data_IF_496061885296
#
_entry.id   IF_496061885296
#
_cell.length_a   1.000
_cell.length_b   1.000
_cell.length_c   1.000
_cell.angle_alpha   90.00
_cell.angle_beta   90.00
_cell.angle_gamma   90.00
#
_symmetry.space_group_name_H-M   'P 1'
#
loop_
_entity.id
_entity.type
_entity.pdbx_description
1 polymer ?
#
# COMPACT_ATOMS: atom_id res chain seq x y z
N UNK A 1 -10.30 -20.32 5.64
CA UNK A 1 -9.16 -19.06 6.48
C UNK A 1 -9.21 -18.36 5.28
N UNK A 2 -9.68 -16.74 5.98
CA UNK A 2 -9.64 -15.47 4.89
C UNK A 2 -8.23 -14.77 5.53
N UNK A 3 -7.38 -15.35 4.11
CA UNK A 3 -6.04 -14.75 4.54
C UNK A 3 -5.92 -12.98 3.95
N UNK A 4 -7.00 -12.25 5.10
CA UNK A 4 -7.36 -10.65 5.01
C UNK A 4 -5.81 -10.01 4.75
N UNK A 5 -5.58 -9.45 3.39
CA UNK A 5 -4.07 -8.63 3.25
C UNK A 5 -4.37 -7.20 3.69
N UNK A 6 -4.06 -7.06 4.80
CA UNK A 6 -3.94 -5.73 5.37
C UNK A 6 -2.93 -4.94 4.82
N UNK A 7 -3.61 -3.87 4.22
CA UNK A 7 -3.13 -2.77 3.07
C UNK A 7 -1.49 -2.18 3.58
N UNK A 8 -1.45 -2.49 4.88
CA UNK A 8 -0.81 -2.22 5.69
C UNK A 8 0.82 -2.29 5.89
N UNK A 9 1.10 -3.89 4.95
CA UNK A 9 1.89 -4.46 4.76
C UNK A 9 2.69 -3.65 3.90
N UNK A 10 1.88 -3.17 2.10
CA UNK A 10 2.86 -2.18 1.94
C UNK A 10 3.27 -1.06 2.24
N UNK A 11 2.76 -0.33 3.34
CA UNK A 11 2.93 0.62 3.96
C UNK A 11 4.26 0.73 4.79
N UNK A 12 4.44 -0.65 5.19
CA UNK A 12 5.76 -1.46 5.55
C UNK A 12 6.64 -1.70 5.35
N UNK A 13 6.51 -1.76 4.10
CA UNK A 13 7.66 -1.99 3.16
C UNK A 13 8.01 -0.78 2.22
N UNK A 14 6.90 0.40 2.05
CA UNK A 14 7.96 1.26 1.45
C UNK A 14 8.50 2.47 2.67
N UNK A 15 8.18 2.17 4.06
CA UNK A 15 9.15 2.54 4.93
C UNK A 15 10.47 1.70 4.65
N UNK A 16 10.98 0.41 5.05
CA UNK A 16 11.75 -0.34 4.90
C UNK A 16 12.72 0.20 3.44
N UNK A 17 11.58 -0.15 2.12
CA UNK A 17 12.41 0.22 0.89
C UNK A 17 11.29 1.24 0.35
N UNK A 18 11.71 2.53 -0.42
CA UNK A 18 10.71 3.16 -1.08
C UNK A 18 10.90 2.38 -2.46
N UNK A 19 9.72 2.58 -3.03
CA UNK A 19 9.77 1.66 -4.82
C UNK A 19 8.74 2.81 -5.40
N UNK A 20 9.26 2.24 -6.79
CA UNK A 20 8.57 2.93 -7.45
C UNK A 20 6.79 2.50 -7.86
N UNK A 21 5.87 2.63 -7.89
CA UNK A 21 4.48 2.31 -8.55
C UNK A 21 5.09 0.85 -9.10
N UNK A 22 5.45 0.83 -10.44
CA UNK A 22 5.60 -0.11 -10.92
C UNK A 22 6.54 -1.72 -10.37
N UNK A 23 7.47 -1.12 -9.54
CA UNK A 23 7.94 -2.35 -8.16
C UNK A 23 7.19 -2.59 -7.40
N UNK A 24 6.20 -1.69 -6.57
CA UNK A 24 4.85 -2.03 -5.42
C UNK A 24 4.17 -3.04 -6.40
N UNK A 25 3.81 -2.58 -7.17
CA UNK A 25 2.64 -3.39 -8.50
C UNK A 25 3.72 -5.20 -8.47
N UNK A 26 4.73 -5.27 -8.91
CA UNK A 26 5.79 -6.41 -8.78
C UNK A 26 5.10 -7.01 -7.63
N UNK A 27 5.78 -6.19 -6.56
CA UNK A 27 6.04 -6.69 -4.73
C UNK A 27 5.00 -7.38 -4.52
N UNK A 28 3.77 -6.60 -4.52
CA UNK A 28 2.31 -7.35 -4.52
C UNK A 28 1.67 -8.48 -5.36
N UNK A 29 2.26 -8.52 -6.91
CA UNK A 29 2.26 -9.34 -7.44
C UNK A 29 2.52 -10.77 -6.98
N UNK A 30 3.85 -10.69 -6.58
CA UNK A 30 4.93 -11.40 -5.39
C UNK A 30 4.13 -12.04 -4.12
N UNK A 31 4.01 -10.93 -3.54
CA UNK A 31 3.51 -11.51 -2.11
C UNK A 31 2.53 -11.85 -2.13
N UNK A 32 1.59 -11.04 -2.80
CA UNK A 32 0.43 -11.21 -2.64
C UNK A 32 -0.65 -11.85 -4.00
N UNK A 33 -0.18 -12.01 -5.13
CA UNK A 33 -0.29 -12.80 -6.12
C UNK A 33 -1.25 -11.04 -7.32
N UNK A 34 -1.11 -12.04 -8.63
CA UNK A 34 -1.79 -10.66 -9.46
C UNK A 34 -3.22 -10.48 -9.16
N UNK A 35 -3.86 -11.21 -8.71
CA UNK A 35 -4.96 -11.41 -8.24
C UNK A 35 -5.99 -10.84 -7.11
N UNK A 36 -5.12 -9.72 -5.66
CA UNK A 36 -5.31 -9.33 -4.11
C UNK A 36 -6.16 -8.72 -4.46
N UNK A 37 -7.05 -8.73 -3.36
CA UNK A 37 -7.89 -7.92 -2.64
C UNK A 37 -7.48 -7.30 -1.71
N UNK A 38 -7.39 -6.04 -1.19
CA UNK A 38 -6.99 -5.28 -0.16
C UNK A 38 -8.14 -5.33 0.63
N UNK A 39 -8.05 -5.51 1.87
CA UNK A 39 -9.19 -5.23 2.94
C UNK A 39 -8.24 -3.75 3.70
N UNK A 40 -9.16 -2.81 4.08
CA UNK A 40 -8.48 -2.04 5.35
C UNK A 40 -9.89 -2.19 6.00
N UNK A 41 -9.57 -1.71 7.33
CA UNK A 41 -9.92 -2.18 8.62
C UNK A 41 -12.00 -2.35 8.52
N UNK A 42 -12.27 -1.36 7.54
CA UNK A 42 -13.63 -0.49 7.17
C UNK A 42 -14.42 -0.99 6.09
N UNK A 43 -13.32 -1.65 5.04
CA UNK A 43 -13.72 -1.62 3.57
C UNK A 43 -12.85 -2.72 3.10
N UNK A 44 -13.90 -3.76 2.57
CA UNK A 44 -13.07 -4.96 1.46
C UNK A 44 -13.07 -4.79 0.44
N UNK A 45 -12.10 -5.37 -0.55
CA UNK A 45 -12.49 -5.61 -2.03
C UNK A 45 -11.90 -4.53 -2.63
N UNK A 46 -10.87 -3.98 -2.41
CA UNK A 46 -9.73 -3.06 -2.81
C UNK A 46 -8.80 -3.37 -3.68
N UNK A 47 -9.05 -3.82 -5.43
CA UNK A 47 -8.09 -3.40 -6.18
C UNK A 47 -6.11 -3.11 -5.60
N UNK A 48 -5.41 -3.28 -6.37
CA UNK A 48 -4.09 -2.69 -6.12
C UNK A 48 -4.37 -1.35 -6.30
N UNK A 49 -5.23 -0.88 -7.60
CA UNK A 49 -4.95 0.31 -7.97
C UNK A 49 -6.08 1.52 -6.89
N UNK A 50 -6.94 0.65 -6.19
CA UNK A 50 -7.46 1.13 -5.46
C UNK A 50 -7.14 1.55 -3.87
N UNK A 51 -6.69 0.72 -3.65
CA UNK A 51 -5.33 0.71 -2.03
C UNK A 51 -4.78 1.79 -2.58
N UNK A 52 -3.76 1.97 -3.79
CA UNK A 52 -3.29 3.07 -4.06
C UNK A 52 -3.28 4.60 -4.31
N UNK A 53 -4.56 4.76 -4.46
CA UNK A 53 -5.47 5.99 -4.80
C UNK A 53 -6.21 6.13 -3.15
N UNK A 54 -6.21 5.24 -2.53
CA UNK A 54 -6.60 5.23 -0.88
C UNK A 54 -5.63 5.82 -0.27
N UNK A 55 -4.61 5.47 -0.43
CA UNK A 55 -3.14 5.87 0.57
C UNK A 55 -2.45 7.33 -0.21
N UNK A 56 -2.80 7.95 -1.41
CA UNK A 56 -2.54 8.86 -1.90
C UNK A 56 -3.92 10.27 -0.91
N UNK A 57 -4.77 9.81 -1.24
CA UNK A 57 -6.23 10.58 -0.80
C UNK A 57 -6.24 10.37 1.12
N UNK A 58 -6.06 9.54 1.19
CA UNK A 58 -5.20 9.19 3.02
C UNK A 58 -3.78 10.38 3.54
N UNK A 59 -3.37 10.60 2.36
CA UNK A 59 -1.97 11.10 2.49
C UNK A 59 -0.72 10.54 3.31
N UNK A 60 -1.15 9.30 2.85
CA UNK A 60 0.08 7.72 3.90
C UNK A 60 1.22 7.43 3.06
N UNK A 61 0.85 8.22 1.65
CA UNK A 61 2.46 7.94 1.14
C UNK A 61 2.41 9.30 -0.02
N UNK A 62 4.04 9.73 0.02
CA UNK A 62 4.64 10.92 -0.41
C UNK A 62 4.91 10.30 -1.73
N UNK A 63 4.70 10.74 -3.23
CA UNK A 63 5.58 10.53 -4.15
C UNK A 63 6.91 11.90 -4.47
N UNK A 64 8.08 10.92 -4.50
CA UNK A 64 8.87 12.31 -4.68
C UNK A 64 9.95 11.51 -5.96
N UNK A 65 10.03 12.04 -6.72
CA UNK A 65 11.06 11.78 -8.06
C UNK A 65 9.99 10.22 -8.71
N UNK A 66 8.93 10.26 -8.28
CA UNK A 66 7.88 8.71 -9.19
C UNK A 66 8.29 7.66 -8.03
N UNK A 67 8.99 8.16 -7.05
CA UNK A 67 9.22 6.82 -5.97
C UNK A 67 8.31 7.31 -4.82
N UNK A 68 7.42 5.98 -4.81
CA UNK A 68 6.51 6.18 -3.60
C UNK A 68 7.56 6.36 -1.81
N UNK A 69 7.30 6.54 -0.98
CA UNK A 69 8.03 7.50 -0.14
C UNK A 69 6.64 6.97 1.02
N UNK A 70 6.50 6.57 2.22
CA UNK A 70 5.74 6.53 3.37
C UNK A 70 5.72 7.66 3.92
N UNK A 71 4.49 8.29 3.86
CA UNK A 71 3.65 9.85 4.87
C UNK A 71 4.17 8.96 6.63
N UNK A 72 5.48 9.41 7.27
CA UNK A 72 5.56 9.00 8.56
C UNK A 72 4.95 10.01 9.43
N UNK A 73 4.30 11.55 8.75
CA UNK A 73 3.91 11.91 9.12
C UNK A 73 2.27 12.19 10.15
N UNK A 74 1.78 11.33 8.64
CA UNK A 74 0.52 10.85 8.96
C UNK A 74 0.28 9.65 9.46
N UNK A 75 1.27 8.77 10.03
CA UNK A 75 1.25 7.18 10.53
C UNK A 75 1.19 7.43 12.26
N UNK A 76 2.13 8.68 12.51
CA UNK A 76 1.98 8.60 14.19
C UNK A 76 0.98 9.63 14.23
N UNK A 77 0.23 8.72 14.68
CA UNK A 77 -0.76 9.10 15.55
C UNK A 77 -1.41 7.55 16.58
N UNK A 78 -0.74 7.61 17.74
CA UNK A 78 -0.46 6.41 18.89
C UNK A 78 -1.28 6.64 19.65
#
# INVERSE_FOLDING_TARGET
>A
MEQHIHAHKILNQLKVQPMTEEQLRQFIAAEFGTQVLFRTCKLSGMDTDTVLEFFQAKQKVIIKDGVWHLNLAEICQH
#
